data_IF_675525208611
#
_entry.id   IF_675525208611
#
_cell.length_a   1.000
_cell.length_b   1.000
_cell.length_c   1.000
_cell.angle_alpha   90.00
_cell.angle_beta   90.00
_cell.angle_gamma   90.00
#
_symmetry.space_group_name_H-M   'P 1'
#
loop_
_entity.id
_entity.type
_entity.pdbx_description
1 polymer ?
#
# COMPACT_ATOMS: atom_id res chain seq x y z
N UNK A 1 47.16 34.04 8.40
CA UNK A 1 47.16 33.31 7.54
C UNK A 1 46.96 31.81 8.27
N UNK A 2 46.46 30.68 8.11
CA UNK A 2 45.44 30.54 6.78
C UNK A 2 44.22 29.76 6.93
N UNK A 3 42.65 30.05 6.38
CA UNK A 3 42.50 29.51 5.27
C UNK A 3 42.75 28.08 5.11
N UNK A 4 40.49 27.47 5.79
CA UNK A 4 40.27 26.25 4.72
C UNK A 4 41.15 25.35 4.79
N UNK A 5 40.28 24.43 4.91
CA UNK A 5 39.24 23.11 4.02
C UNK A 5 38.02 22.48 5.12
N UNK A 6 36.87 22.21 3.72
CA UNK A 6 36.00 22.29 4.20
C UNK A 6 35.67 20.49 3.94
N UNK A 7 34.64 19.85 3.91
CA UNK A 7 34.21 18.47 3.38
C UNK A 7 34.74 16.82 3.50
N UNK A 8 34.33 16.39 4.51
CA UNK A 8 33.70 14.77 4.05
C UNK A 8 32.34 14.58 4.71
N UNK A 9 31.56 15.18 4.85
CA UNK A 9 30.02 14.55 5.36
C UNK A 9 29.72 14.10 4.15
N UNK A 10 29.62 12.55 3.76
CA UNK A 10 28.72 11.52 3.06
C UNK A 10 28.86 10.08 3.88
N UNK A 11 27.40 9.77 4.05
CA UNK A 11 26.50 8.82 4.59
C UNK A 11 27.15 7.85 5.94
N UNK A 12 27.02 8.72 7.04
CA UNK A 12 26.41 8.26 8.33
C UNK A 12 24.60 8.55 8.74
N UNK A 13 23.64 8.52 7.63
CA UNK A 13 22.42 9.22 8.04
C UNK A 13 21.48 7.21 8.61
N UNK A 14 21.38 7.23 9.52
CA UNK A 14 20.76 6.09 10.20
C UNK A 14 19.07 6.51 10.25
N UNK A 15 18.59 6.21 9.03
CA UNK A 15 17.45 6.56 8.81
C UNK A 15 16.84 5.25 8.49
N UNK A 16 15.93 4.61 8.56
CA UNK A 16 14.55 5.15 9.28
C UNK A 16 14.25 3.70 10.26
N UNK A 17 14.00 4.58 11.48
CA UNK A 17 13.55 4.12 12.93
C UNK A 17 11.92 3.86 12.48
N UNK A 18 11.55 2.17 12.32
CA UNK A 18 10.30 1.58 12.98
C UNK A 18 10.01 1.49 14.54
N UNK A 19 9.58 2.83 14.54
CA UNK A 19 8.86 3.13 15.40
C UNK A 19 7.35 3.31 14.87
N UNK A 20 6.58 2.05 15.22
CA UNK A 20 5.71 2.65 16.36
C UNK A 20 5.37 1.44 17.56
N UNK A 21 5.62 0.89 18.54
CA UNK A 21 5.40 1.52 19.92
C UNK A 21 3.96 1.35 20.37
N UNK A 22 3.99 0.30 21.00
CA UNK A 22 2.64 0.29 21.77
C UNK A 22 2.26 1.31 22.64
N UNK A 23 1.34 1.92 21.72
CA UNK A 23 0.19 3.23 22.03
C UNK A 23 -1.36 3.16 21.65
N UNK A 24 -2.58 2.97 22.69
CA UNK A 24 -3.73 2.12 22.27
C UNK A 24 -3.98 3.34 21.28
N UNK A 25 -4.35 3.16 20.00
CA UNK A 25 -4.76 4.03 19.22
C UNK A 25 -5.94 3.48 18.85
N UNK A 26 -7.16 4.15 19.31
CA UNK A 26 -8.43 3.74 18.80
C UNK A 26 -8.35 4.59 17.82
N UNK A 27 -8.16 4.42 16.83
CA UNK A 27 -8.20 4.92 15.14
C UNK A 27 -8.20 4.05 14.72
N UNK A 28 -9.50 4.01 13.80
CA UNK A 28 -10.15 2.56 13.04
C UNK A 28 -9.35 2.84 11.88
N UNK A 29 -8.10 1.96 11.71
CA UNK A 29 -7.50 1.82 10.61
C UNK A 29 -7.94 0.88 9.29
N UNK A 30 -8.36 2.01 8.23
CA UNK A 30 -9.11 2.28 7.62
C UNK A 30 -8.59 0.90 6.13
N UNK A 31 -7.46 0.78 6.21
CA UNK A 31 -6.57 -0.24 5.52
C UNK A 31 -5.99 -1.06 5.98
N UNK A 32 -5.55 -2.01 5.25
CA UNK A 32 -4.74 -2.75 5.11
C UNK A 32 -3.07 -2.22 5.04
N UNK A 33 -2.53 -2.52 5.78
CA UNK A 33 -1.06 -1.94 5.82
C UNK A 33 0.17 -3.01 5.53
N UNK A 34 -0.17 -3.97 6.10
CA UNK A 34 0.94 -5.26 5.87
C UNK A 34 -0.43 -6.21 5.40
N UNK A 35 0.63 -7.44 4.60
CA UNK A 35 -0.08 -8.28 3.25
C UNK A 35 -0.86 -8.99 4.01
N UNK A 36 -2.70 -8.72 3.68
CA UNK A 36 -3.72 -9.75 4.34
C UNK A 36 -2.98 -11.03 3.93
N UNK A 37 -2.21 -11.07 2.64
CA UNK A 37 -2.20 -13.39 2.32
C UNK A 37 -3.57 -12.94 1.17
N UNK A 38 -4.87 -13.09 1.78
CA UNK A 38 -6.13 -13.32 0.95
C UNK A 38 -7.15 -12.17 1.32
N UNK A 39 -8.00 -11.76 0.64
CA UNK A 39 -9.31 -10.96 1.03
C UNK A 39 -10.30 -11.30 0.31
N UNK A 40 -11.01 -10.95 0.97
CA UNK A 40 -12.60 -11.31 0.01
C UNK A 40 -13.43 -9.81 -0.27
N UNK A 41 -14.27 -9.73 -1.63
CA UNK A 41 -14.82 -8.24 -1.50
C UNK A 41 -16.10 -8.26 -0.80
N UNK A 42 -15.99 -6.79 0.03
CA UNK A 42 -17.52 -6.35 0.50
C UNK A 42 -18.13 -6.04 -0.46
N UNK A 43 -17.74 -5.51 -1.25
CA UNK A 43 -18.66 -4.95 -2.63
C UNK A 43 -18.10 -5.51 -3.95
N UNK A 44 -18.59 -4.43 -4.89
CA UNK A 44 -17.81 -4.71 -6.15
C UNK A 44 -17.31 -3.86 -6.47
N UNK A 45 -15.90 -4.57 -7.20
CA UNK A 45 -15.02 -3.20 -7.27
C UNK A 45 -14.17 -3.73 -8.35
N UNK A 46 -13.80 -2.81 -8.92
CA UNK A 46 -12.62 -3.12 -10.39
C UNK A 46 -10.94 -3.12 -10.16
N UNK A 47 -10.73 -3.72 -10.73
CA UNK A 47 -8.92 -4.37 -10.80
C UNK A 47 -8.33 -2.89 -11.65
N UNK A 48 -6.83 -2.39 -11.00
CA UNK A 48 -6.51 -1.59 -11.72
C UNK A 48 -4.77 -1.66 -12.34
N UNK A 49 -4.35 -1.72 -13.40
CA UNK A 49 -2.67 -1.75 -13.81
C UNK A 49 -1.78 -0.88 -12.92
N UNK A 50 -2.08 0.19 -12.06
CA UNK A 50 -0.83 1.01 -11.20
C UNK A 50 -1.77 1.07 -9.95
N UNK A 51 -0.89 1.25 -8.80
CA UNK A 51 -1.50 2.13 -7.42
C UNK A 51 -2.34 3.49 -7.56
N UNK A 52 -2.24 4.45 -8.72
CA UNK A 52 -2.89 5.44 -9.03
C UNK A 52 -4.41 4.84 -10.02
N UNK A 53 -5.62 5.35 -9.47
CA UNK A 53 -6.61 5.13 -9.55
C UNK A 53 -7.31 6.01 -10.26
N UNK A 54 -7.36 6.09 -11.72
CA UNK A 54 -8.03 6.83 -12.61
C UNK A 54 -8.34 6.10 -13.44
N UNK A 55 -9.17 6.75 -14.37
CA UNK A 55 -9.69 5.88 -16.11
C UNK A 55 -8.58 5.18 -16.84
N UNK A 56 -7.40 5.82 -17.28
CA UNK A 56 -6.62 5.38 -17.72
C UNK A 56 -5.89 4.00 -17.17
N UNK A 57 -5.98 3.69 -15.86
CA UNK A 57 -5.16 2.70 -15.20
C UNK A 57 -6.32 1.63 -14.78
N UNK A 58 -7.58 1.87 -15.19
CA UNK A 58 -9.05 1.01 -14.75
C UNK A 58 -8.42 -0.09 -15.64
N UNK A 59 -8.52 -1.49 -15.23
CA UNK A 59 -8.23 -2.43 -16.48
C UNK A 59 -9.57 -3.26 -17.16
N UNK A 60 -10.79 -2.35 -16.90
CA UNK A 60 -11.85 -2.79 -17.23
C UNK A 60 -12.45 -4.06 -16.43
N UNK A 61 -12.00 -4.67 -16.05
CA UNK A 61 -12.34 -6.37 -15.50
C UNK A 61 -12.92 -5.50 -13.67
N UNK A 62 -14.05 -6.17 -13.48
CA UNK A 62 -14.50 -5.54 -12.37
C UNK A 62 -14.99 -7.10 -11.56
N UNK A 63 -15.24 -7.27 -10.63
CA UNK A 63 -15.35 -8.30 -9.57
C UNK A 63 -16.72 -8.07 -8.96
N UNK A 64 -17.64 -9.43 -8.85
CA UNK A 64 -18.77 -8.71 -7.76
C UNK A 64 -18.10 -8.98 -6.30
N UNK A 65 -19.29 -8.50 -5.25
CA UNK A 65 -19.05 -8.85 -3.45
C UNK A 65 -18.97 -10.53 -3.65
N UNK A 66 -17.82 -10.76 -3.03
CA UNK A 66 -17.70 -12.27 -2.25
C UNK A 66 -16.81 -12.78 -3.06
N UNK A 67 -15.85 -12.48 -4.10
CA UNK A 67 -14.68 -12.85 -5.04
C UNK A 67 -13.50 -12.87 -4.24
N UNK A 68 -12.98 -13.50 -3.98
CA UNK A 68 -11.58 -13.68 -3.39
C UNK A 68 -10.39 -13.49 -4.39
N UNK A 69 -9.33 -12.52 -3.65
CA UNK A 69 -8.21 -12.76 -4.33
C UNK A 69 -7.12 -13.12 -3.19
N UNK A 70 -5.97 -13.34 -4.18
CA UNK A 70 -4.79 -13.58 -3.51
C UNK A 70 -3.59 -12.82 -3.03
N UNK A 71 -3.24 -11.94 -2.43
CA UNK A 71 -2.51 -11.13 -2.27
C UNK A 71 -1.43 -10.97 -2.58
N UNK A 72 -0.58 -10.74 -3.40
CA UNK A 72 1.16 -10.68 -3.56
C UNK A 72 1.94 -9.71 -2.67
N UNK A 73 1.08 -8.64 -2.18
CA UNK A 73 1.87 -7.84 -1.56
C UNK A 73 1.44 -5.97 -1.55
N UNK A 74 1.96 -5.22 -0.99
CA UNK A 74 1.25 -4.04 -0.78
C UNK A 74 2.06 -2.90 -1.65
N UNK A 75 1.23 -1.77 -1.94
CA UNK A 75 2.24 -1.06 -2.52
C UNK A 75 1.25 0.63 -2.69
N UNK A 76 2.45 1.37 -2.19
CA UNK A 76 1.74 2.88 -1.97
C UNK A 76 1.54 3.57 -3.12
N UNK A 77 0.40 4.43 -3.20
CA UNK A 77 0.26 5.53 -4.06
C UNK A 77 1.39 6.68 -4.26
N UNK A 78 1.59 7.88 -4.99
CA UNK A 78 2.11 8.73 -4.49
C UNK A 78 1.88 9.44 -2.99
N UNK A 79 0.63 9.42 -2.92
CA UNK A 79 -0.20 10.00 -1.95
C UNK A 79 -0.18 8.93 -0.68
N UNK A 80 0.64 8.37 -0.44
CA UNK A 80 0.77 6.92 0.56
C UNK A 80 -0.29 5.81 0.82
N UNK A 81 -1.48 6.25 0.07
CA UNK A 81 -2.26 5.13 0.15
C UNK A 81 -2.51 3.56 0.00
N UNK A 82 -2.39 2.79 0.22
CA UNK A 82 -1.91 1.44 0.37
C UNK A 82 -3.18 0.87 -0.48
N UNK A 83 -2.36 -0.04 -1.51
CA UNK A 83 -3.27 -0.93 -2.30
C UNK A 83 -2.80 -2.61 -2.53
N UNK A 84 -3.79 -2.95 -2.59
CA UNK A 84 -3.05 -4.74 -2.72
C UNK A 84 -3.29 -5.13 -3.93
N UNK A 85 -1.78 -5.71 -3.92
CA UNK A 85 -1.26 -6.59 -5.33
C UNK A 85 -1.79 -7.93 -5.15
N UNK A 86 -2.28 -8.31 -7.00
CA UNK A 86 -3.36 -9.04 -7.22
C UNK A 86 -3.16 -9.78 -8.17
N UNK A 87 -3.65 -10.99 -8.81
CA UNK A 87 -3.33 -11.95 -9.99
C UNK A 87 -2.07 -11.58 -10.17
N UNK A 88 -1.27 -12.41 -9.37
CA UNK A 88 0.31 -12.32 -9.61
C UNK A 88 0.96 -11.12 -9.87
N UNK A 89 0.71 -10.18 -9.15
CA UNK A 89 1.65 -8.59 -9.42
C UNK A 89 0.93 -8.10 -10.61
N UNK A 90 0.04 -8.54 -11.40
CA UNK A 90 -0.77 -8.28 -12.55
C UNK A 90 -1.85 -6.78 -12.28
N UNK A 91 -2.30 -6.67 -11.39
CA UNK A 91 -2.76 -5.86 -11.16
C UNK A 91 -3.14 -5.51 -9.61
N UNK A 92 -3.98 -4.13 -9.16
CA UNK A 92 -3.74 -3.96 -7.50
C UNK A 92 -5.15 -3.65 -7.66
N UNK A 93 -5.65 -3.87 -6.53
CA UNK A 93 -7.02 -3.31 -5.83
C UNK A 93 -7.18 -3.27 -4.79
N UNK A 94 -8.44 -2.14 -4.10
CA UNK A 94 -8.21 -1.20 -2.97
C UNK A 94 -7.78 -1.78 -1.19
N UNK A 95 -6.82 -0.96 -0.89
CA UNK A 95 -6.58 -2.34 0.50
C UNK A 95 -7.75 -1.58 1.34
N UNK A 96 -8.53 -0.89 1.61
CA UNK A 96 -10.25 -0.46 2.02
C UNK A 96 -10.89 -1.54 2.81
N UNK A 97 -10.92 -1.54 4.46
CA UNK A 97 -11.32 -2.38 4.74
C UNK A 97 -12.83 -2.55 4.85
N UNK A 98 -13.75 -1.14 4.10
CA UNK A 98 -14.79 -1.44 3.91
C UNK A 98 -15.33 -2.00 2.65
N UNK A 99 -14.24 -2.22 1.71
CA UNK A 99 -14.59 -2.71 0.29
C UNK A 99 -13.94 -4.47 0.47
N UNK A 100 -12.94 -5.11 1.28
CA UNK A 100 -12.43 -5.95 1.42
C UNK A 100 -12.18 -6.61 2.80
N UNK A 101 -12.20 -7.57 2.77
CA UNK A 101 -12.35 -8.39 4.44
C UNK A 101 -10.98 -9.57 3.86
N UNK A 102 -10.01 -9.63 5.24
CA UNK A 102 -9.40 -10.55 5.28
C UNK A 102 -10.10 -12.11 5.43
N UNK A 103 -9.20 -12.97 4.42
CA UNK A 103 -10.23 -14.68 4.91
C UNK A 103 -8.97 -15.27 5.45
#
# INVERSE_FOLDING_TARGET
MNRRNAEKRLFDTPVKKSTSKDSPQVGTNTYYTTNPGKVKLLASCNLYTSVEFNDKTKSGLSYPKGTVFTVNGIKKSKNGVPRLIVSNGKFVLTANKEYVKKV
#
